data_IF_145729920090
#
_entry.id   IF_145729920090
#
_cell.length_a   1.000
_cell.length_b   1.000
_cell.length_c   1.000
_cell.angle_alpha   90.00
_cell.angle_beta   90.00
_cell.angle_gamma   90.00
#
_symmetry.space_group_name_H-M   'P 1'
#
loop_
_entity.id
_entity.type
_entity.pdbx_description
1 polymer ?
#
# COMPACT_ATOMS: atom_id res chain seq x y z
N UNK A 1 -17.05 -16.11 21.88
CA UNK A 1 -15.71 -16.91 22.20
C UNK A 1 -14.30 -16.40 21.75
N UNK A 2 -13.19 -16.12 22.51
CA UNK A 2 -11.79 -15.30 21.72
C UNK A 2 -10.53 -16.51 22.18
N UNK A 3 -10.19 -16.42 21.03
CA UNK A 3 -9.16 -17.29 20.85
C UNK A 3 -7.61 -16.35 20.34
N UNK A 4 -6.61 -17.01 20.76
CA UNK A 4 -5.43 -16.62 20.61
C UNK A 4 -5.05 -17.49 19.64
N UNK A 5 -4.30 -17.20 18.50
CA UNK A 5 -3.53 -17.83 17.92
C UNK A 5 -2.30 -17.75 17.17
N UNK A 6 -1.39 -18.33 18.11
CA UNK A 6 0.15 -18.15 18.30
C UNK A 6 1.03 -18.37 16.98
N UNK A 7 0.20 -19.04 16.34
CA UNK A 7 1.02 -20.10 15.43
C UNK A 7 0.04 -20.30 13.48
N UNK A 8 0.73 -19.74 12.66
CA UNK A 8 0.18 -19.18 11.37
C UNK A 8 0.22 -21.13 10.89
N UNK A 9 1.07 -22.25 11.22
CA UNK A 9 1.05 -23.04 10.09
C UNK A 9 -0.12 -23.76 10.02
N UNK A 10 -0.86 -23.87 11.01
CA UNK A 10 -2.35 -25.11 11.08
C UNK A 10 -3.76 -24.07 10.65
N UNK A 11 -3.20 -22.51 10.42
CA UNK A 11 -4.38 -22.02 9.97
C UNK A 11 -4.95 -21.96 8.33
N UNK A 12 -6.01 -22.27 8.17
CA UNK A 12 -6.54 -21.93 6.89
C UNK A 12 -6.62 -21.00 5.97
N UNK A 13 -5.35 -20.40 4.85
CA UNK A 13 -5.37 -18.67 4.65
C UNK A 13 -6.39 -18.52 3.84
N UNK A 14 -7.11 -19.40 3.27
CA UNK A 14 -8.51 -18.97 2.59
C UNK A 14 -9.57 -18.32 3.90
N UNK A 15 -9.48 -18.92 4.91
CA UNK A 15 -10.68 -17.72 5.55
C UNK A 15 -10.04 -16.99 6.32
N UNK A 16 -8.35 -17.00 6.51
CA UNK A 16 -7.55 -16.07 7.59
C UNK A 16 -6.65 -15.46 6.34
N UNK A 17 -7.58 -14.61 5.45
CA UNK A 17 -6.60 -13.67 4.49
C UNK A 17 -6.74 -12.47 5.01
N UNK A 18 -5.91 -12.02 5.07
CA UNK A 18 -5.22 -10.77 5.81
C UNK A 18 -4.09 -10.13 5.40
N UNK A 19 -3.75 -8.79 5.61
CA UNK A 19 -2.30 -8.31 5.22
C UNK A 19 -0.56 -9.33 6.10
N UNK A 20 0.04 -9.61 5.80
CA UNK A 20 0.60 -10.61 7.12
C UNK A 20 1.98 -10.01 7.55
N UNK A 21 1.98 -8.47 6.69
CA UNK A 21 3.02 -7.91 7.35
C UNK A 21 2.44 -6.89 8.29
N UNK A 22 1.27 -7.24 9.00
CA UNK A 22 1.16 -6.71 10.01
C UNK A 22 1.12 -7.30 11.47
N UNK A 23 1.88 -6.55 12.46
CA UNK A 23 2.01 -6.77 13.79
C UNK A 23 0.54 -7.23 14.85
N UNK A 24 -0.44 -6.99 14.14
CA UNK A 24 -1.46 -7.35 15.17
C UNK A 24 -2.52 -7.77 14.04
N UNK A 25 -3.54 -8.76 14.32
CA UNK A 25 -4.97 -8.78 13.60
C UNK A 25 -6.00 -9.50 14.45
N UNK A 26 -7.02 -9.10 14.17
CA UNK A 26 -8.13 -9.77 15.19
C UNK A 26 -8.94 -10.27 13.52
N UNK A 27 -9.52 -11.10 13.54
CA UNK A 27 -10.37 -11.60 12.84
C UNK A 27 -11.77 -11.89 13.66
N UNK A 28 -13.46 -11.12 13.22
CA UNK A 28 -14.41 -11.30 13.99
C UNK A 28 -14.94 -12.83 12.51
N UNK A 29 -15.38 -13.67 13.55
CA UNK A 29 -16.04 -14.85 12.59
C UNK A 29 -17.19 -15.07 13.59
N UNK A 30 -18.08 -15.63 12.52
CA UNK A 30 -19.42 -16.60 12.58
C UNK A 30 -18.68 -18.19 13.31
N UNK A 31 -19.95 -18.92 13.96
CA UNK A 31 -19.66 -20.39 14.48
C UNK A 31 -18.91 -21.11 12.82
N UNK A 32 -19.70 -20.57 11.42
CA UNK A 32 -19.35 -21.28 10.12
C UNK A 32 -18.49 -20.88 9.67
N UNK A 33 -17.03 -20.43 10.40
CA UNK A 33 -16.04 -19.49 10.34
C UNK A 33 -16.35 -18.24 9.50
N UNK A 34 -17.22 -18.12 8.99
CA UNK A 34 -17.56 -16.27 7.97
C UNK A 34 -17.35 -15.56 8.28
N UNK A 35 -16.46 -14.75 7.93
CA UNK A 35 -15.58 -13.12 7.94
C UNK A 35 -16.50 -12.20 8.13
N UNK A 36 -17.02 -11.62 9.58
CA UNK A 36 -17.29 -9.92 9.46
C UNK A 36 -16.55 -8.89 8.96
N UNK A 37 -15.67 -9.04 10.09
CA UNK A 37 -14.46 -7.73 9.45
C UNK A 37 -13.20 -8.93 10.25
N UNK A 38 -12.18 -7.80 9.74
CA UNK A 38 -10.80 -7.86 9.97
C UNK A 38 -10.50 -6.57 10.56
N UNK A 39 -10.06 -6.87 12.13
CA UNK A 39 -9.33 -5.26 12.47
C UNK A 39 -7.96 -5.34 12.74
N UNK A 40 -7.19 -4.41 12.39
CA UNK A 40 -5.59 -4.15 12.37
C UNK A 40 -5.47 -3.59 11.05
N UNK A 41 -4.27 -2.54 11.07
CA UNK A 41 -3.38 -1.96 9.94
C UNK A 41 -2.31 -1.23 10.81
N UNK A 42 -1.41 -1.00 9.24
CA UNK A 42 -0.16 -0.58 9.64
C UNK A 42 0.69 0.37 8.09
N UNK A 43 1.22 1.02 8.61
CA UNK A 43 1.60 1.96 7.33
C UNK A 43 3.42 2.55 7.37
N UNK A 44 3.45 2.92 6.36
CA UNK A 44 4.97 3.61 6.68
C UNK A 44 5.53 4.26 8.07
N UNK A 45 4.32 5.45 8.76
CA UNK A 45 4.58 5.88 10.19
C UNK A 45 4.44 5.41 11.25
N UNK A 46 4.31 3.63 11.19
CA UNK A 46 4.21 2.89 12.11
C UNK A 46 3.38 1.89 12.44
N UNK A 47 3.74 1.14 13.27
CA UNK A 47 2.74 -0.18 13.60
C UNK A 47 1.28 0.35 14.23
N UNK A 48 0.99 1.31 15.15
CA UNK A 48 -0.17 1.53 15.72
C UNK A 48 -0.84 2.41 14.54
N UNK A 49 -0.34 3.39 14.07
CA UNK A 49 -0.65 4.06 12.77
C UNK A 49 -2.18 4.13 12.39
N UNK A 50 -2.67 2.89 12.17
CA UNK A 50 -3.54 2.43 11.74
C UNK A 50 -4.56 1.78 12.11
N UNK A 51 -4.01 1.59 13.44
CA UNK A 51 -5.20 1.21 15.07
C UNK A 51 -5.20 1.62 16.29
N UNK A 52 -6.27 1.42 16.53
CA UNK A 52 -6.10 2.32 19.02
C UNK A 52 -7.06 0.66 19.38
N UNK A 53 -7.18 1.36 20.80
CA UNK A 53 -8.12 0.35 21.53
C UNK A 53 -9.79 0.99 20.74
N UNK A 54 -10.16 1.94 21.05
CA UNK A 54 -11.11 2.96 20.40
C UNK A 54 -12.03 2.55 18.96
N UNK A 55 -10.87 2.43 18.10
CA UNK A 55 -11.05 2.17 16.79
C UNK A 55 -11.76 0.08 17.01
N UNK A 56 -10.83 -0.19 17.56
CA UNK A 56 -10.95 -1.77 18.07
C UNK A 56 -12.35 -2.33 18.82
N UNK A 57 -12.53 -0.93 19.49
CA UNK A 57 -14.07 -1.07 20.51
C UNK A 57 -14.75 -0.87 19.39
N UNK A 58 -14.95 0.07 18.70
CA UNK A 58 -15.64 0.59 17.70
C UNK A 58 -16.24 -0.29 16.54
N UNK A 59 -14.78 -1.18 16.20
CA UNK A 59 -15.30 -2.52 15.12
C UNK A 59 -15.98 -3.64 15.50
N UNK A 60 -15.90 -3.34 16.93
CA UNK A 60 -16.78 -5.02 17.89
C UNK A 60 -18.40 -4.30 17.70
N UNK A 61 -18.34 -3.16 18.25
CA UNK A 61 -19.49 -3.02 18.73
C UNK A 61 -20.40 -2.96 17.10
N UNK A 62 -19.26 -2.84 15.82
CA UNK A 62 -20.42 -2.51 14.53
C UNK A 62 -20.47 -3.92 14.38
N UNK A 63 -19.60 -5.01 14.38
CA UNK A 63 -20.09 -6.30 13.70
C UNK A 63 -20.88 -7.25 14.60
N UNK A 64 -21.06 -6.34 16.38
CA UNK A 64 -22.48 -7.01 16.97
C UNK A 64 -23.16 -6.61 16.36
N UNK A 65 -23.68 -5.45 16.22
CA UNK A 65 -24.86 -4.76 15.86
C UNK A 65 -24.87 -5.47 14.17
N UNK A 66 -24.29 -5.94 13.33
CA UNK A 66 -24.18 -6.57 12.02
C UNK A 66 -24.58 -8.19 12.32
N UNK A 67 -23.87 -8.79 13.29
CA UNK A 67 -24.51 -10.18 14.25
C UNK A 67 -25.72 -10.30 14.56
N UNK A 68 -26.44 -9.08 14.94
CA UNK A 68 -27.87 -9.28 15.51
C UNK A 68 -28.60 -9.11 14.44
N UNK A 69 -28.16 -8.68 13.41
CA UNK A 69 -29.42 -7.88 11.92
C UNK A 69 -30.18 -9.40 11.75
N UNK A 70 -31.42 -9.26 10.85
CA UNK A 70 -31.87 -10.27 10.37
C UNK A 70 -31.21 -10.76 9.13
N UNK A 71 -29.87 -10.74 8.33
CA UNK A 71 -29.19 -10.74 7.51
C UNK A 71 -27.65 -10.16 7.78
N UNK A 72 -27.10 -11.12 8.07
CA UNK A 72 -25.77 -10.49 8.70
C UNK A 72 -24.83 -10.01 7.14
N UNK A 73 -24.47 -9.63 6.59
CA UNK A 73 -22.98 -9.58 5.47
C UNK A 73 -21.84 -9.89 6.49
N UNK A 74 -21.20 -10.96 5.28
CA UNK A 74 -19.79 -11.20 5.24
C UNK A 74 -18.99 -11.01 4.50
N UNK A 75 -17.87 -11.16 4.71
CA UNK A 75 -16.77 -10.70 3.35
C UNK A 75 -16.84 -11.77 2.71
N UNK A 76 -16.40 -11.71 1.30
CA UNK A 76 -16.31 -12.90 -0.08
C UNK A 76 -15.33 -13.76 0.60
N UNK A 77 -15.36 -14.91 0.68
CA UNK A 77 -14.42 -16.26 0.72
C UNK A 77 -14.14 -16.92 -0.17
N UNK A 78 -12.56 -17.18 -0.24
CA UNK A 78 -11.86 -17.87 -1.04
C UNK A 78 -12.45 -19.51 -1.61
N UNK A 79 -13.30 -19.74 -2.27
CA UNK A 79 -13.32 -21.19 -2.53
C UNK A 79 -12.43 -22.38 -2.61
N UNK A 80 -13.04 -23.54 -2.66
CA UNK A 80 -11.61 -24.49 -3.18
C UNK A 80 -10.79 -24.85 -1.76
N UNK A 81 -10.07 -26.09 -2.17
CA UNK A 81 -9.58 -27.11 -1.03
C UNK A 81 -8.51 -26.03 -0.24
N UNK A 82 -8.55 -26.37 1.45
CA UNK A 82 -8.16 -25.12 2.37
C UNK A 82 -6.47 -25.41 1.97
N UNK A 83 -5.63 -24.08 2.59
CA UNK A 83 -4.81 -23.67 1.87
C UNK A 83 -3.89 -23.31 3.27
N UNK A 84 -2.71 -24.36 3.94
CA UNK A 84 -1.77 -24.20 5.10
C UNK A 84 -0.83 -23.71 4.32
N UNK A 85 0.03 -23.20 5.09
CA UNK A 85 1.61 -23.14 5.20
C UNK A 85 2.20 -24.11 5.47
N UNK A 86 2.03 -24.82 6.24
CA UNK A 86 2.14 -26.21 6.30
C UNK A 86 2.39 -27.12 5.09
N UNK A 87 1.86 -27.02 3.96
CA UNK A 87 1.92 -27.43 2.70
C UNK A 87 2.35 -27.33 1.70
N UNK A 88 3.41 -25.90 2.09
CA UNK A 88 4.66 -25.64 1.49
C UNK A 88 5.98 -25.60 1.75
N UNK A 89 6.87 -26.64 1.63
CA UNK A 89 7.86 -26.52 2.52
C UNK A 89 8.49 -25.20 2.45
N UNK A 90 9.08 -25.10 3.20
CA UNK A 90 9.62 -23.84 4.24
C UNK A 90 10.62 -23.44 3.28
N UNK A 91 11.44 -22.83 3.20
CA UNK A 91 12.93 -22.42 3.19
C UNK A 91 14.00 -22.80 4.00
N UNK A 92 14.88 -23.29 3.54
CA UNK A 92 16.00 -23.98 4.33
C UNK A 92 16.01 -22.81 5.51
N UNK A 93 16.18 -23.30 6.74
CA UNK A 93 16.30 -22.21 7.68
C UNK A 93 15.67 -21.70 8.23
N UNK A 94 14.43 -21.88 8.33
CA UNK A 94 13.02 -20.86 8.74
C UNK A 94 13.14 -22.29 10.13
N UNK A 95 13.07 -21.65 11.07
CA UNK A 95 12.53 -22.35 12.20
C UNK A 95 11.39 -23.07 12.60
N UNK A 96 11.35 -23.58 13.87
CA UNK A 96 9.90 -24.40 13.95
C UNK A 96 8.43 -23.15 13.91
N UNK A 97 8.38 -22.20 14.37
CA UNK A 97 7.24 -21.12 14.33
C UNK A 97 7.61 -20.52 13.29
N UNK A 98 6.57 -20.08 12.18
CA UNK A 98 6.49 -18.88 11.49
C UNK A 98 5.87 -18.01 11.70
N UNK A 99 6.52 -16.54 11.66
CA UNK A 99 5.50 -15.79 11.92
C UNK A 99 5.13 -15.16 10.62
N UNK A 100 3.79 -14.16 10.37
CA UNK A 100 2.83 -14.04 9.54
C UNK A 100 3.73 -13.67 8.46
N UNK A 101 4.56 -12.65 8.48
CA UNK A 101 5.58 -11.72 7.51
C UNK A 101 6.43 -12.97 6.88
N UNK A 102 6.68 -14.15 7.33
CA UNK A 102 7.51 -15.13 6.98
C UNK A 102 6.88 -16.19 6.22
N UNK A 103 5.28 -16.47 6.65
CA UNK A 103 4.64 -17.06 5.86
C UNK A 103 4.60 -16.51 3.97
N UNK A 104 4.26 -14.80 3.90
CA UNK A 104 4.06 -14.46 3.08
C UNK A 104 5.73 -14.51 2.03
N UNK A 105 6.84 -14.43 2.76
CA UNK A 105 7.77 -14.95 2.01
C UNK A 105 7.75 -16.01 1.42
N UNK A 106 7.61 -17.37 2.29
CA UNK A 106 7.47 -18.59 1.86
C UNK A 106 6.64 -18.82 0.36
N UNK A 107 5.26 -17.83 0.61
CA UNK A 107 4.07 -18.32 -0.40
C UNK A 107 5.13 -17.35 -1.65
N UNK A 108 5.54 -16.01 -1.64
CA UNK A 108 6.37 -15.66 -2.76
C UNK A 108 7.49 -16.00 -3.38
N UNK A 109 8.43 -17.10 -2.28
CA UNK A 109 9.15 -17.80 -2.73
C UNK A 109 8.99 -18.97 -3.85
N UNK A 110 7.55 -19.33 -3.04
CA UNK A 110 6.90 -20.63 -4.18
C UNK A 110 6.38 -20.01 -5.55
N UNK A 111 5.80 -18.87 -5.19
CA UNK A 111 5.43 -18.49 -6.41
C UNK A 111 6.55 -18.04 -7.41
N UNK A 112 7.46 -17.24 -7.06
CA UNK A 112 8.31 -17.22 -8.43
C UNK A 112 9.15 -18.25 -8.83
N UNK A 113 9.17 -19.28 -7.60
CA UNK A 113 9.71 -20.74 -8.45
C UNK A 113 8.75 -21.08 -9.51
N UNK A 114 7.39 -20.88 -9.37
CA UNK A 114 6.64 -21.80 -10.13
C UNK A 114 6.56 -20.61 -11.40
N UNK A 115 7.53 -19.08 -11.37
CA UNK A 115 6.78 -18.56 -12.96
C UNK A 115 5.68 -17.71 -12.16
N UNK A 116 5.23 -17.45 -11.03
CA UNK A 116 3.64 -16.74 -11.32
C UNK A 116 3.75 -15.48 -10.42
N UNK A 117 5.44 -15.30 -9.54
CA UNK A 117 5.25 -14.06 -9.14
C UNK A 117 5.00 -12.86 -10.48
N UNK A 118 5.28 -11.62 -9.79
CA UNK A 118 5.13 -10.38 -10.35
C UNK A 118 4.89 -9.53 -9.18
N UNK A 119 5.64 -7.98 -9.98
CA UNK A 119 5.26 -6.88 -9.17
C UNK A 119 4.16 -6.28 -8.10
N UNK A 120 3.32 -7.01 -9.11
CA UNK A 120 1.83 -6.41 -8.48
C UNK A 120 1.56 -6.86 -7.09
N UNK A 121 1.98 -7.90 -7.17
CA UNK A 121 2.07 -8.66 -5.63
C UNK A 121 2.93 -7.82 -4.59
N UNK A 122 3.43 -7.25 -4.69
CA UNK A 122 4.06 -6.34 -3.59
C UNK A 122 3.48 -5.52 -2.94
N UNK A 123 1.98 -5.30 -4.19
CA UNK A 123 1.23 -3.94 -3.95
C UNK A 123 -0.26 -4.47 -3.48
N UNK A 124 -0.24 -5.64 -2.28
CA UNK A 124 -1.18 -6.22 -1.88
C UNK A 124 -1.94 -5.21 -0.61
N UNK A 125 -3.64 -5.51 -0.22
CA UNK A 125 -4.08 -4.70 0.59
C UNK A 125 -3.28 -3.48 0.44
N UNK A 126 -3.84 -2.50 -0.63
CA UNK A 126 -3.32 -1.19 -0.68
C UNK A 126 -4.25 -0.48 0.18
N UNK A 127 -4.03 0.86 0.79
CA UNK A 127 -4.79 1.63 1.34
C UNK A 127 -5.51 2.17 0.89
N UNK A 128 -6.49 2.85 1.37
CA UNK A 128 -7.99 3.70 0.85
C UNK A 128 -7.45 5.08 0.43
N UNK A 129 -6.30 5.35 1.24
CA UNK A 129 -5.23 6.68 1.22
C UNK A 129 -4.86 6.99 -0.40
N UNK A 130 -4.61 5.58 -0.95
CA UNK A 130 -4.26 5.48 -2.16
C UNK A 130 -4.97 6.14 -3.20
N UNK A 131 -6.44 5.58 -2.89
CA UNK A 131 -7.57 6.85 -4.19
C UNK A 131 -7.98 7.88 -3.23
N UNK A 132 -7.81 8.68 -2.10
CA UNK A 132 -7.58 9.90 -1.57
C UNK A 132 -8.73 10.11 -0.62
N UNK A 133 -8.86 9.13 0.23
CA UNK A 133 -9.39 8.84 1.24
C UNK A 133 -9.02 8.70 2.88
N UNK A 134 -8.48 9.25 3.68
CA UNK A 134 -8.48 8.38 5.06
C UNK A 134 -9.12 8.04 5.90
N UNK A 135 -9.36 6.87 6.53
CA UNK A 135 -10.44 6.39 7.72
C UNK A 135 -9.79 7.06 8.99
N UNK A 136 -10.74 7.13 9.95
CA UNK A 136 -10.19 7.56 11.20
C UNK A 136 -9.81 6.58 12.11
N UNK A 137 -9.07 6.80 12.91
CA UNK A 137 -8.35 5.01 13.68
C UNK A 137 -9.10 4.92 15.16
N UNK A 138 -9.68 6.24 15.29
CA UNK A 138 -10.34 5.96 16.41
C UNK A 138 -12.23 5.23 15.92
N UNK A 139 -12.30 5.39 15.34
CA UNK A 139 -13.86 5.02 14.68
C UNK A 139 -13.89 4.02 13.18
N UNK A 140 -12.75 4.05 12.72
CA UNK A 140 -12.44 2.56 12.03
C UNK A 140 -13.26 2.65 10.69
N UNK A 141 -14.19 2.83 10.25
CA UNK A 141 -14.60 2.84 9.11
C UNK A 141 -15.31 4.42 8.63
N UNK A 142 -15.04 5.16 9.28
CA UNK A 142 -15.12 6.69 9.19
C UNK A 142 -14.51 7.29 8.68
N UNK A 143 -15.16 7.86 7.42
CA UNK A 143 -14.02 9.03 6.64
C UNK A 143 -13.26 9.82 7.75
N UNK A 144 -11.92 10.05 7.59
CA UNK A 144 -11.47 11.64 8.81
C UNK A 144 -11.12 12.02 7.92
N UNK A 145 -10.58 12.10 6.34
CA UNK A 145 -10.37 12.84 5.36
C UNK A 145 -10.17 12.72 3.93
N UNK A 146 -10.55 13.34 3.18
CA UNK A 146 -10.61 13.50 1.79
C UNK A 146 -9.89 14.08 0.75
N UNK A 147 -8.80 13.78 -0.11
CA UNK A 147 -8.14 14.75 -0.63
C UNK A 147 -9.12 15.68 -1.88
N UNK A 148 -8.35 16.39 -2.25
CA UNK A 148 -9.41 17.49 -3.36
C UNK A 148 -9.01 16.89 -4.74
N UNK A 149 -10.16 16.58 -5.28
CA UNK A 149 -9.56 16.50 -6.56
C UNK A 149 -9.36 14.67 -6.63
N UNK A 150 -9.45 13.64 -5.70
CA UNK A 150 -9.26 12.62 -5.40
C UNK A 150 -10.38 11.65 -6.06
N UNK A 151 -9.88 10.41 -6.59
CA UNK A 151 -11.36 9.93 -7.02
C UNK A 151 -12.23 9.20 -5.91
N UNK A 152 -11.76 9.45 -4.49
CA UNK A 152 -12.93 9.45 -3.84
C UNK A 152 -13.77 10.93 -3.45
N UNK A 153 -13.51 11.79 -3.80
CA UNK A 153 -13.94 13.40 -3.90
C UNK A 153 -15.05 13.11 -4.64
N UNK A 154 -14.50 12.46 -6.20
CA UNK A 154 -15.26 12.42 -7.52
C UNK A 154 -16.77 11.38 -7.32
N UNK A 155 -16.22 10.51 -6.59
CA UNK A 155 -17.45 9.67 -6.22
C UNK A 155 -17.93 10.22 -5.29
N UNK A 156 -17.99 11.08 -4.52
CA UNK A 156 -18.97 11.72 -3.66
C UNK A 156 -18.75 12.03 -2.40
N UNK A 157 -17.68 11.06 -1.53
CA UNK A 157 -17.02 10.76 -0.14
C UNK A 157 -16.86 12.05 0.30
N UNK A 158 -17.31 12.06 1.38
CA UNK A 158 -16.83 13.64 2.27
C UNK A 158 -16.00 13.28 3.94
N UNK A 159 -15.33 13.58 4.78
CA UNK A 159 -15.35 13.73 6.00
C UNK A 159 -16.12 13.29 6.45
N UNK A 160 -16.50 12.76 7.80
CA UNK A 160 -17.56 12.04 8.23
C UNK A 160 -18.40 10.97 7.68
N UNK A 161 -18.29 10.93 6.72
CA UNK A 161 -19.09 9.37 5.86
C UNK A 161 -18.80 8.10 6.76
N UNK A 162 -19.85 7.36 6.98
CA UNK A 162 -19.04 5.76 7.78
C UNK A 162 -19.09 4.99 6.07
N UNK A 163 -18.01 4.79 5.70
CA UNK A 163 -18.49 3.46 4.99
C UNK A 163 -18.45 2.17 4.71
N UNK A 164 -19.68 1.36 4.29
CA UNK A 164 -20.35 0.31 5.07
C UNK A 164 -20.12 -1.05 4.06
N UNK A 165 -19.85 -0.47 2.78
CA UNK A 165 -19.45 -1.05 1.70
C UNK A 165 -18.58 -0.80 0.42
N UNK A 166 -16.99 -1.03 0.32
CA UNK A 166 -16.45 -1.71 -0.86
C UNK A 166 -15.98 -2.44 -1.21
N UNK A 167 -16.10 -2.35 -2.77
CA UNK A 167 -15.65 -3.24 -3.74
C UNK A 167 -16.60 -4.48 -3.10
N UNK A 168 -18.11 -4.34 -3.29
CA UNK A 168 -18.99 -5.61 -2.56
C UNK A 168 -18.41 -6.43 -1.07
N UNK A 169 -17.46 -5.38 -0.64
CA UNK A 169 -16.87 -6.12 0.62
C UNK A 169 -17.38 -4.91 1.70
N UNK A 170 -18.38 -5.84 2.81
CA UNK A 170 -18.51 -4.86 4.07
C UNK A 170 -17.49 -4.81 5.17
N UNK A 171 -17.11 -3.69 4.85
CA UNK A 171 -16.10 -2.31 5.63
C UNK A 171 -16.74 -2.23 7.01
N UNK A 172 -16.36 -2.32 8.15
CA UNK A 172 -16.33 -2.41 9.62
C UNK A 172 -14.65 -1.79 10.17
N UNK A 173 -13.69 -1.63 9.14
CA UNK A 173 -12.71 -1.31 9.69
C UNK A 173 -11.50 -1.19 8.39
N UNK A 174 -10.28 -0.72 8.91
CA UNK A 174 -9.24 -0.13 7.67
C UNK A 174 -8.72 -1.61 7.37
N UNK A 175 -8.82 -2.77 7.56
CA UNK A 175 -8.67 -4.21 7.69
C UNK A 175 -9.24 -4.54 6.82
N UNK A 176 -10.42 -4.07 6.83
CA UNK A 176 -11.51 -4.24 5.95
C UNK A 176 -11.46 -3.72 4.36
N UNK A 177 -11.29 -2.61 4.60
CA UNK A 177 -11.28 -1.71 3.30
C UNK A 177 -9.76 -2.28 2.64
N UNK A 178 -8.36 -2.31 3.22
CA UNK A 178 -7.37 -3.00 2.67
C UNK A 178 -7.52 -4.17 1.85
N UNK A 179 -8.67 -5.28 2.35
CA UNK A 179 -9.17 -6.50 2.19
C UNK A 179 -10.08 -6.26 0.56
N UNK A 180 -11.06 -5.20 0.67
CA UNK A 180 -11.69 -5.18 -0.35
C UNK A 180 -10.63 -4.70 -1.57
N UNK A 181 -10.32 -3.76 -1.15
CA UNK A 181 -9.11 -3.13 -2.31
C UNK A 181 -8.25 -3.89 -3.01
N UNK A 182 -7.54 -5.00 -2.21
CA UNK A 182 -6.79 -5.87 -2.89
C UNK A 182 -7.69 -6.31 -3.95
N UNK A 183 -8.77 -7.16 -3.98
CA UNK A 183 -9.56 -7.67 -4.45
C UNK A 183 -10.36 -6.69 -5.50
N UNK A 184 -9.91 -5.56 -5.78
CA UNK A 184 -10.48 -4.61 -6.50
C UNK A 184 -9.42 -5.23 -8.15
N UNK A 185 -10.30 -4.88 -9.30
CA UNK A 185 -9.49 -4.47 -10.80
C UNK A 185 -8.23 -3.36 -10.62
N UNK A 186 -7.39 -4.21 -11.73
CA UNK A 186 -6.43 -2.89 -12.13
C UNK A 186 -6.33 -1.46 -12.62
N UNK A 187 -7.84 -1.60 -13.21
CA UNK A 187 -8.50 -0.84 -14.11
C UNK A 187 -9.79 -0.48 -13.84
N UNK A 188 -10.30 0.43 -14.66
CA UNK A 188 -11.93 0.46 -13.66
C UNK A 188 -12.61 1.26 -13.12
N UNK A 189 -13.49 0.62 -12.43
CA UNK A 189 -14.16 1.37 -10.92
C UNK A 189 -14.30 0.23 -10.05
N UNK A 190 -14.94 0.69 -9.05
CA UNK A 190 -15.20 -0.19 -7.92
C UNK A 190 -16.62 0.62 -7.29
N UNK A 191 -17.35 0.11 -6.74
CA UNK A 191 -18.51 0.28 -6.00
C UNK A 191 -17.97 0.97 -4.40
N UNK A 192 -18.72 1.93 -4.24
CA UNK A 192 -18.74 2.61 -2.90
C UNK A 192 -20.00 2.78 -2.60
N UNK A 193 -20.44 2.25 -0.98
CA UNK A 193 -21.60 2.91 -0.42
C UNK A 193 -21.18 3.28 1.18
N UNK A 194 -21.77 4.28 1.77
CA UNK A 194 -21.24 4.71 3.12
C UNK A 194 -22.87 5.58 3.57
N UNK A 195 -23.26 5.96 4.81
CA UNK A 195 -24.27 6.49 5.38
C UNK A 195 -23.54 8.32 5.83
N UNK A 196 -24.30 8.87 5.78
CA UNK A 196 -24.04 10.75 5.06
C UNK A 196 -24.87 10.81 6.83
N UNK A 197 -25.09 10.76 8.44
CA UNK A 197 -25.94 10.86 8.90
C UNK A 197 -26.84 9.47 8.95
N UNK A 198 -28.00 9.68 8.77
CA UNK A 198 -28.82 8.31 8.45
C UNK A 198 -29.51 7.95 7.18
N UNK A 199 -28.31 8.90 6.14
CA UNK A 199 -29.00 8.82 4.71
C UNK A 199 -27.78 7.50 4.00
N UNK A 200 -28.11 6.78 3.40
CA UNK A 200 -27.40 5.74 2.65
C UNK A 200 -27.50 6.44 1.36
N UNK A 201 -25.89 6.59 1.28
CA UNK A 201 -25.53 6.84 -0.01
C UNK A 201 -24.71 6.04 -0.91
N UNK A 202 -24.28 5.98 -2.05
CA UNK A 202 -23.43 5.35 -2.62
C UNK A 202 -22.65 6.07 -4.18
N UNK A 203 -21.69 5.27 -4.67
CA UNK A 203 -21.04 5.67 -5.89
C UNK A 203 -19.79 5.33 -6.60
N UNK A 204 -19.24 5.51 -7.41
CA UNK A 204 -18.08 4.80 -7.98
C UNK A 204 -17.37 5.66 -7.69
N UNK A 205 -16.02 4.88 -7.47
CA UNK A 205 -14.52 5.50 -7.64
C UNK A 205 -14.01 4.30 -8.70
N UNK A 206 -13.43 5.96 -9.59
CA UNK A 206 -12.26 5.21 -10.77
C UNK A 206 -11.28 4.95 -9.56
N UNK A 207 -10.58 4.03 -10.53
CA UNK A 207 -9.05 3.56 -10.23
C UNK A 207 -8.19 4.27 -11.17
N UNK A 208 -7.07 5.36 -10.94
CA UNK A 208 -6.31 5.45 -11.81
C UNK A 208 -5.11 4.64 -12.37
N UNK A 209 -4.27 4.69 -12.94
CA UNK A 209 -3.27 3.59 -12.95
C UNK A 209 -2.10 3.96 -12.38
N UNK A 210 -1.87 2.32 -11.99
CA UNK A 210 -0.88 2.45 -10.97
C UNK A 210 -1.44 2.52 -9.15
N UNK A 211 -2.80 3.09 -9.07
CA UNK A 211 -3.14 3.55 -8.16
C UNK A 211 -3.08 2.26 -6.86
N UNK A 212 -2.46 1.07 -6.95
CA UNK A 212 -2.19 -0.12 -5.56
C UNK A 212 -0.87 0.34 -5.47
N UNK A 213 -0.18 1.20 -5.59
CA UNK A 213 1.27 1.62 -5.39
C UNK A 213 1.44 2.35 -4.59
N UNK A 214 2.18 2.01 -3.49
CA UNK A 214 2.13 2.95 -1.87
C UNK A 214 3.83 2.34 -1.52
N UNK A 215 4.02 3.18 -0.46
CA UNK A 215 5.25 2.86 0.26
C UNK A 215 5.47 1.57 0.78
N UNK A 216 6.21 0.26 0.15
CA UNK A 216 6.43 -1.00 0.85
C UNK A 216 7.31 -0.91 1.67
N UNK A 217 7.71 0.12 2.65
CA UNK A 217 9.50 -0.19 3.25
C UNK A 217 9.04 -0.21 4.70
N UNK A 218 7.68 -0.32 4.89
CA UNK A 218 7.56 -1.19 6.02
C UNK A 218 7.25 -2.70 6.21
N UNK A 219 7.33 -3.08 5.17
CA UNK A 219 6.85 -4.26 4.88
C UNK A 219 8.01 -5.31 5.39
N UNK A 220 8.33 -5.81 6.33
CA UNK A 220 9.30 -7.32 6.38
C UNK A 220 9.72 -7.85 5.24
N UNK A 221 8.23 -8.52 4.58
CA UNK A 221 8.39 -9.63 3.50
C UNK A 221 9.01 -8.98 2.62
N UNK A 222 8.96 -7.77 2.11
CA UNK A 222 9.35 -6.82 0.74
C UNK A 222 11.15 -6.10 0.86
N UNK A 223 11.45 -6.18 1.80
CA UNK A 223 12.71 -5.44 2.11
C UNK A 223 13.61 -5.14 0.91
N UNK A 224 13.79 -6.43 0.07
CA UNK A 224 14.75 -6.95 -0.58
C UNK A 224 14.17 -6.34 -1.83
N UNK A 225 12.88 -5.50 -1.81
CA UNK A 225 12.13 -5.09 -3.38
C UNK A 225 12.04 -2.96 -2.79
N UNK A 226 12.71 -2.51 -1.75
CA UNK A 226 12.46 -1.30 -1.66
C UNK A 226 13.63 -0.79 -2.37
N UNK A 227 13.20 0.19 -3.54
CA UNK A 227 14.07 0.67 -4.11
C UNK A 227 14.87 2.28 -4.08
N UNK A 228 15.80 1.97 -3.96
CA UNK A 228 16.43 3.28 -4.06
C UNK A 228 16.58 4.61 -5.55
N UNK A 229 16.99 5.28 -5.41
CA UNK A 229 16.89 6.47 -6.45
C UNK A 229 17.97 5.80 -7.24
N UNK A 230 19.25 5.58 -6.06
CA UNK A 230 20.75 5.46 -6.63
C UNK A 230 21.34 6.72 -6.99
N UNK A 231 20.57 7.94 -7.11
CA UNK A 231 20.99 9.62 -7.51
C UNK A 231 20.61 10.63 -6.19
N UNK A 232 21.70 11.15 -5.63
CA UNK A 232 21.79 11.44 -4.46
C UNK A 232 22.64 12.96 -4.69
N UNK A 233 21.83 13.96 -3.92
CA UNK A 233 22.65 15.59 -4.20
C UNK A 233 22.17 16.77 -3.21
N UNK A 234 22.99 17.68 -3.90
CA UNK A 234 22.05 18.63 -2.86
C UNK A 234 21.30 19.83 -4.20
N UNK A 235 20.08 19.94 -2.67
CA UNK A 235 18.97 20.93 -4.02
C UNK A 235 19.45 22.31 -4.42
N UNK A 236 19.39 22.72 -5.30
CA UNK A 236 19.36 24.09 -5.96
C UNK A 236 19.10 25.06 -5.01
N UNK A 237 20.12 26.10 -5.22
CA UNK A 237 19.59 27.50 -4.43
C UNK A 237 18.39 28.08 -5.42
N UNK A 238 18.00 29.03 -4.53
CA UNK A 238 16.49 30.17 -5.92
C UNK A 238 17.30 30.67 -6.97
N UNK A 239 18.66 31.47 -6.69
CA UNK A 239 18.94 31.89 -7.98
C UNK A 239 19.63 30.85 -8.90
N UNK A 240 20.14 29.46 -8.75
CA UNK A 240 20.29 28.50 -9.68
C UNK A 240 19.40 27.84 -10.44
N UNK A 241 18.36 28.02 -9.46
CA UNK A 241 16.53 27.82 -10.60
C UNK A 241 15.90 28.83 -11.07
N UNK A 242 16.60 30.06 -11.16
CA UNK A 242 15.88 30.93 -11.97
C UNK A 242 17.35 30.69 -13.62
N UNK A 243 18.64 30.62 -12.85
CA UNK A 243 19.56 30.45 -14.12
C UNK A 243 18.67 29.44 -14.83
N UNK A 244 18.34 28.28 -14.61
CA UNK A 244 18.15 26.76 -15.01
C UNK A 244 16.43 27.36 -15.81
N UNK A 245 16.16 27.78 -15.48
CA UNK A 245 14.52 28.26 -15.74
C UNK A 245 13.33 27.33 -15.15
N UNK A 246 13.98 26.70 -13.50
CA UNK A 246 12.66 25.94 -13.53
C UNK A 246 12.56 26.68 -12.16
N UNK A 247 10.95 26.41 -11.76
CA UNK A 247 9.91 26.77 -10.68
C UNK A 247 10.29 26.76 -9.77
N UNK A 248 10.16 27.54 -8.65
CA UNK A 248 10.95 27.24 -6.79
C UNK A 248 10.78 26.11 -6.00
N UNK A 249 9.32 25.02 -6.68
CA UNK A 249 9.07 24.20 -6.02
C UNK A 249 10.07 23.06 -6.69
N UNK A 250 9.80 23.26 -7.63
CA UNK A 250 10.10 21.90 -9.18
C UNK A 250 11.44 21.19 -8.12
N UNK A 251 11.66 19.99 -8.34
CA UNK A 251 12.99 18.81 -8.31
C UNK A 251 13.98 19.26 -8.93
N UNK A 252 14.89 19.57 -8.31
CA UNK A 252 16.17 19.51 -9.30
C UNK A 252 17.70 19.73 -8.05
N UNK A 253 18.54 18.40 -8.35
CA UNK A 253 19.67 18.71 -7.56
C UNK A 253 20.65 18.33 -7.74
N UNK A 254 21.73 18.83 -7.67
CA UNK A 254 22.93 18.94 -8.34
C UNK A 254 23.45 17.03 -7.61
N UNK A 255 24.16 16.20 -8.47
CA UNK A 255 24.55 14.77 -8.73
C UNK A 255 26.00 15.02 -7.86
N UNK A 256 26.39 14.60 -6.44
CA UNK A 256 27.47 14.63 -5.81
C UNK A 256 28.54 13.88 -6.18
N UNK A 257 30.10 14.24 -5.76
CA UNK A 257 31.34 13.66 -6.57
C UNK A 257 31.02 12.08 -6.15
N UNK A 258 30.44 11.54 -5.57
CA UNK A 258 30.42 10.02 -5.11
C UNK A 258 28.94 9.45 -6.14
N UNK A 259 29.17 9.50 -7.31
CA UNK A 259 27.90 8.56 -7.48
C UNK A 259 28.04 7.04 -7.47
N UNK A 260 26.91 6.77 -7.02
CA UNK A 260 26.77 4.98 -6.85
C UNK A 260 27.11 4.37 -8.33
N UNK A 261 27.67 2.73 -8.01
CA UNK A 261 28.17 2.50 -9.40
C UNK A 261 26.61 1.73 -10.36
N UNK A 262 25.57 1.92 -9.80
CA UNK A 262 24.44 1.94 -10.42
C UNK A 262 24.01 2.75 -11.44
N UNK A 263 23.79 4.01 -11.06
CA UNK A 263 23.65 4.91 -11.37
C UNK A 263 25.21 5.55 -12.43
N UNK A 264 26.22 5.45 -11.81
CA UNK A 264 27.52 5.54 -13.04
C UNK A 264 27.37 4.31 -14.29
N UNK A 265 26.98 2.85 -14.06
CA UNK A 265 26.49 2.13 -15.30
C UNK A 265 25.93 2.65 -15.94
N UNK A 266 24.63 3.62 -15.88
CA UNK A 266 23.42 4.48 -16.36
C UNK A 266 24.06 5.50 -16.93
N UNK A 267 25.42 5.84 -17.12
CA UNK A 267 26.02 6.59 -17.54
C UNK A 267 25.87 8.56 -16.60
N UNK A 268 25.69 8.49 -15.81
CA UNK A 268 24.93 9.66 -14.84
C UNK A 268 26.64 9.99 -14.22
N UNK A 269 27.11 11.33 -13.96
CA UNK A 269 28.36 11.53 -13.54
C UNK A 269 27.88 12.89 -12.51
N UNK A 270 29.29 13.20 -11.55
CA UNK A 270 29.26 13.81 -11.13
C UNK A 270 29.01 15.51 -11.56
N UNK A 271 27.83 16.35 -11.10
CA UNK A 271 27.42 17.71 -11.32
C UNK A 271 26.18 17.51 -12.44
N UNK A 272 25.42 16.68 -12.90
CA UNK A 272 24.66 16.17 -13.48
C UNK A 272 23.39 16.78 -12.74
N UNK A 273 23.03 18.21 -13.32
CA UNK A 273 21.66 18.15 -12.74
C UNK A 273 20.54 17.27 -12.92
N UNK A 274 20.04 16.72 -11.51
CA UNK A 274 18.69 15.28 -12.19
C UNK A 274 17.61 16.42 -11.63
N UNK A 275 16.60 15.94 -12.75
CA UNK A 275 15.41 16.36 -12.64
C UNK A 275 14.40 15.42 -12.26
N UNK A 276 14.81 14.59 -12.00
CA UNK A 276 13.56 13.29 -11.93
C UNK A 276 13.41 12.24 -12.45
N UNK A 277 12.46 11.59 -12.18
CA UNK A 277 11.83 9.77 -13.79
C UNK A 277 11.17 10.17 -14.48
N UNK A 278 11.32 9.25 -15.21
CA UNK A 278 10.79 9.50 -16.14
C UNK A 278 9.82 10.42 -17.12
N UNK A 279 10.52 11.85 -17.45
CA UNK A 279 10.02 12.75 -17.59
C UNK A 279 8.85 13.50 -16.60
N UNK A 280 8.49 13.57 -15.60
CA UNK A 280 7.61 13.32 -14.54
C UNK A 280 8.07 14.97 -14.18
N UNK A 281 7.21 16.14 -13.97
CA UNK A 281 7.79 17.22 -13.17
C UNK A 281 7.11 16.48 -11.83
N UNK A 282 8.11 17.23 -10.89
CA UNK A 282 7.92 16.73 -9.59
C UNK A 282 7.99 18.15 -8.76
N UNK A 283 7.19 18.70 -7.99
CA UNK A 283 7.78 19.22 -6.96
C UNK A 283 7.95 19.31 -5.87
N UNK A 284 8.88 18.83 -5.27
CA UNK A 284 9.51 18.37 -4.19
C UNK A 284 11.04 18.50 -3.87
N UNK A 285 11.44 18.30 -3.17
CA UNK A 285 13.51 18.70 -2.49
C UNK A 285 13.42 17.15 -2.12
N UNK A 286 15.23 16.90 -3.18
CA UNK A 286 15.87 15.72 -2.47
C UNK A 286 15.71 14.42 -1.75
N UNK A 287 15.48 15.08 -0.67
CA UNK A 287 14.89 14.45 0.42
C UNK A 287 13.72 13.42 0.05
N UNK A 288 12.29 14.13 0.10
CA UNK A 288 11.05 13.92 0.11
C UNK A 288 10.99 12.80 -1.93
N UNK A 289 12.11 13.28 -2.77
CA UNK A 289 12.28 12.14 -4.16
C UNK A 289 12.62 11.05 -3.54
N UNK A 290 12.96 10.81 -2.57
CA UNK A 290 13.96 9.43 -1.67
C UNK A 290 12.69 8.68 -1.03
N UNK A 291 11.77 9.04 -1.01
CA UNK A 291 10.13 8.70 -0.44
C UNK A 291 9.49 8.30 -1.47
N UNK A 292 9.38 9.21 -2.53
CA UNK A 292 8.85 9.23 -3.74
C UNK A 292 8.85 8.12 -4.09
N UNK A 293 10.26 8.17 -4.67
CA UNK A 293 10.89 6.77 -5.37
C UNK A 293 10.11 5.07 -4.44
N UNK A 294 10.51 5.31 -3.20
CA UNK A 294 9.90 3.84 -2.36
C UNK A 294 8.85 4.03 -2.30
N UNK A 295 7.73 4.95 -2.53
CA UNK A 295 6.58 5.17 -2.85
C UNK A 295 5.77 4.31 -3.96
N UNK A 296 6.27 4.76 -5.24
CA UNK A 296 6.74 4.39 -6.48
C UNK A 296 7.06 3.64 -7.25
N UNK A 297 7.81 2.84 -6.49
CA UNK A 297 8.88 2.27 -7.86
C UNK A 297 9.65 1.05 -7.05
N UNK A 298 9.68 0.04 -7.22
CA UNK A 298 10.35 -1.46 -6.85
C UNK A 298 12.12 -1.58 -7.60
N UNK A 299 12.29 -2.46 -6.94
CA UNK A 299 13.96 -2.93 -7.23
C UNK A 299 13.81 -4.02 -8.36
N UNK A 300 14.74 -3.65 -9.52
CA UNK A 300 14.45 -3.95 -10.71
C UNK A 300 13.53 -3.42 -11.96
N UNK A 301 12.53 -2.42 -11.59
CA UNK A 301 12.31 -1.50 -12.15
C UNK A 301 13.22 -0.36 -13.16
N UNK A 302 13.19 -0.31 -14.43
CA UNK A 302 14.51 0.82 -15.27
C UNK A 302 13.31 1.96 -15.64
N UNK A 303 13.84 2.69 -15.30
CA UNK A 303 13.25 4.59 -15.11
C UNK A 303 14.24 5.33 -16.09
N UNK A 304 13.81 5.98 -16.36
CA UNK A 304 14.44 7.03 -17.40
C UNK A 304 14.97 8.30 -16.83
N UNK A 305 15.98 8.48 -16.05
CA UNK A 305 16.53 9.21 -15.62
C UNK A 305 16.69 10.46 -16.16
N UNK A 306 15.86 11.62 -15.78
CA UNK A 306 15.91 13.21 -16.70
C UNK A 306 16.91 14.07 -15.69
N UNK A 307 17.61 14.68 -16.68
CA UNK A 307 18.93 15.43 -16.40
C UNK A 307 19.02 16.23 -16.97
N UNK A 308 20.26 17.33 -16.81
CA UNK A 308 20.62 18.65 -17.52
C UNK A 308 21.87 18.63 -17.03
N UNK A 309 23.02 18.02 -18.39
CA UNK A 309 24.78 18.37 -18.33
C UNK A 309 25.55 19.14 -19.65
N UNK A 310 25.57 20.23 -19.27
CA UNK A 310 26.49 21.52 -19.74
C UNK A 310 25.24 21.46 -20.82
N UNK A 311 23.63 22.55 -20.40
CA UNK A 311 23.10 22.99 -20.72
C UNK A 311 21.70 22.00 -21.68
N UNK A 312 22.72 20.69 -21.81
CA UNK A 312 21.33 19.89 -22.45
C UNK A 312 20.93 18.71 -21.79
N UNK A 313 19.44 18.68 -22.26
CA UNK A 313 18.46 17.68 -21.80
C UNK A 313 18.58 16.19 -22.11
N UNK A 314 18.95 15.12 -21.14
CA UNK A 314 19.43 13.55 -21.37
C UNK A 314 18.23 12.88 -20.81
N UNK A 315 18.11 12.04 -20.94
CA UNK A 315 16.96 10.54 -20.54
C UNK A 315 18.46 9.52 -20.40
N UNK A 316 18.49 9.00 -19.81
CA UNK A 316 19.17 7.59 -19.42
C UNK A 316 18.60 6.75 -18.68
N UNK A 317 18.78 5.75 -19.20
CA UNK A 317 17.72 4.70 -18.92
C UNK A 317 18.99 4.21 -17.39
N UNK A 318 18.23 3.75 -16.24
CA UNK A 318 18.89 3.03 -15.20
C UNK A 318 18.06 2.54 -14.61
N UNK A 319 18.10 1.37 -14.28
CA UNK A 319 17.33 -0.01 -13.41
C UNK A 319 17.85 0.49 -12.05
N UNK A 320 16.59 0.21 -11.42
CA UNK A 320 16.65 0.65 -9.37
C UNK A 320 17.01 -0.68 -9.20
N UNK A 321 17.61 -0.58 -7.70
CA UNK A 321 18.29 -1.75 -6.83
C UNK A 321 17.82 -1.32 -5.42
#
# INVERSE_FOLDING_TARGET
>A
MRVRLAAIEPLNLKVFDFDYDLTFQVMFLSPDEKVYSRYGGRCEQGPDARQSLAGLRFTMESVLAEHRSRSPRFAPRETGKPFFIADIAPPRGLGRCIHCHQAKEVIYDRMDREGKWNLDMAFRYPPPDNLGFVLDVDRSNVVKDVDRGSPATDAGVQPGDQITVLNCVPVHSFGDAGFALDRAPKRGSITVSWFRGDREMSGKITLPDRWRRTDISWRPSLQGLVASPRVFGEDLTAQEREEHGLTATQLAFWQKSKVPSQAAKAGIRPGDLILGFDNQTLEMDAYRFLLYVRSKYVTGETVKVNLIRNGRRLNLPMTLE
#
